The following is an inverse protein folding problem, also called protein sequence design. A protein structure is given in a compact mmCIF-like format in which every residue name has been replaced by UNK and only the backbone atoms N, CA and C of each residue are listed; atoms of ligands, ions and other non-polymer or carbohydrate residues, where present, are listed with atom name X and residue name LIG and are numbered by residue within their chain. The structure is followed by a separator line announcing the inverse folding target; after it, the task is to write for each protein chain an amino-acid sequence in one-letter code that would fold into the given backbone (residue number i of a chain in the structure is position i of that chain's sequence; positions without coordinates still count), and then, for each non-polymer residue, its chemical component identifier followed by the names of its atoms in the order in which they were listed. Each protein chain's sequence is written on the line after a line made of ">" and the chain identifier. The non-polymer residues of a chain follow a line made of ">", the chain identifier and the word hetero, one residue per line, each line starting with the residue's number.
data_IF_082197460078
#
_entry.id   IF_082197460078
#
_cell.length_a   1.000
_cell.length_b   1.000
_cell.length_c   1.000
_cell.angle_alpha   90.00
_cell.angle_beta   90.00
_cell.angle_gamma   90.00
#
_symmetry.space_group_name_H-M   'P 1'
#
loop_
_entity.id
_entity.type
_entity.pdbx_description
1 polymer ?
#
# COMPACT_ATOMS: atom_id res chain seq x y z
N UNK A 1 -3.32 -5.50 37.43
CA UNK A 1 -2.55 -5.54 36.15
C UNK A 1 -3.60 -6.56 35.26
N UNK A 2 -3.59 -4.98 33.91
CA UNK A 2 -4.73 -5.19 32.55
C UNK A 2 -3.91 -6.47 32.01
N UNK A 3 -4.06 -7.84 31.91
CA UNK A 3 -3.90 -9.00 31.02
C UNK A 3 -4.42 -9.12 29.68
N UNK A 4 -3.17 -8.82 28.67
CA UNK A 4 -3.44 -8.42 27.05
C UNK A 4 -2.74 -9.75 26.65
N UNK A 5 -3.16 -10.79 25.47
CA UNK A 5 -3.13 -11.35 24.74
C UNK A 5 -3.15 -11.16 23.38
N UNK A 6 -2.32 -11.39 22.04
CA UNK A 6 -2.44 -11.40 21.30
C UNK A 6 -2.55 -12.79 20.61
N UNK A 7 -3.07 -13.50 19.13
CA UNK A 7 -3.32 -14.52 18.30
C UNK A 7 -3.30 -14.52 17.00
N UNK A 8 -2.00 -14.84 16.52
CA UNK A 8 -1.64 -14.73 15.01
C UNK A 8 -1.91 -16.40 14.58
N UNK A 9 -2.28 -16.02 13.16
CA UNK A 9 -2.51 -16.88 12.06
C UNK A 9 -1.45 -16.65 10.96
N UNK A 10 -0.74 -17.96 10.20
CA UNK A 10 -0.53 -17.49 8.47
C UNK A 10 -0.36 -18.14 7.86
N UNK A 11 -0.51 -17.63 6.59
CA UNK A 11 -0.68 -18.45 5.29
C UNK A 11 0.68 -20.25 5.27
N UNK A 12 0.37 -21.03 3.95
CA UNK A 12 1.85 -21.82 4.30
C UNK A 12 2.83 -21.38 3.76
N UNK A 13 3.35 -19.56 3.50
CA UNK A 13 4.15 -19.07 2.50
C UNK A 13 4.90 -18.10 4.35
N UNK A 14 4.12 -18.04 4.98
CA UNK A 14 3.85 -17.78 6.88
C UNK A 14 4.21 -15.96 6.45
N UNK A 15 3.14 -15.73 5.69
CA UNK A 15 2.68 -14.54 5.61
C UNK A 15 1.62 -14.03 6.84
N UNK A 16 1.35 -13.35 7.68
CA UNK A 16 0.78 -13.32 8.63
C UNK A 16 -0.94 -12.81 8.05
N UNK A 17 -2.18 -13.59 8.34
CA UNK A 17 -3.31 -13.78 7.92
C UNK A 17 -3.96 -13.73 8.75
N UNK A 18 -3.77 -12.89 9.92
CA UNK A 18 -4.75 -12.42 11.07
C UNK A 18 -4.08 -12.16 12.43
N UNK A 19 -4.62 -11.48 13.09
CA UNK A 19 -4.23 -10.98 14.38
C UNK A 19 -5.36 -10.80 15.21
N UNK A 20 -5.61 -11.37 16.25
CA UNK A 20 -6.54 -11.08 17.32
C UNK A 20 -6.34 -11.08 18.92
N UNK A 21 -6.59 -9.41 18.99
CA UNK A 21 -6.19 -9.41 20.59
C UNK A 21 -7.02 -9.01 21.28
N UNK A 22 -7.18 -9.71 22.68
CA UNK A 22 -7.80 -9.55 23.76
C UNK A 22 -7.14 -9.34 25.28
N UNK A 23 -8.40 -8.60 25.86
CA UNK A 23 -8.05 -8.27 27.11
C UNK A 23 -8.80 -9.31 28.06
N UNK A 24 -8.15 -9.48 29.42
CA UNK A 24 -8.82 -10.51 30.42
C UNK A 24 -8.95 -9.10 31.82
N UNK A 25 -11.05 -9.68 30.88
CA UNK A 25 -11.70 -8.54 32.27
C UNK A 25 -13.02 -9.20 32.61
N UNK A 26 -13.23 -9.36 33.96
CA UNK A 26 -14.52 -10.17 34.56
C UNK A 26 -14.49 -11.31 34.32
N UNK A 27 -13.09 -12.13 34.89
CA UNK A 27 -13.19 -13.42 35.10
C UNK A 27 -13.00 -14.61 33.28
N UNK A 28 -12.72 -13.43 32.14
CA UNK A 28 -12.69 -14.37 30.66
C UNK A 28 -11.76 -13.08 29.85
N UNK A 29 -11.55 -13.75 29.00
CA UNK A 29 -10.74 -13.10 27.74
C UNK A 29 -11.80 -12.47 26.91
N UNK A 30 -11.88 -10.79 26.65
CA UNK A 30 -12.94 -10.37 25.76
C UNK A 30 -11.98 -9.78 24.67
N UNK A 31 -12.50 -10.15 23.44
CA UNK A 31 -12.18 -9.52 21.97
C UNK A 31 -12.16 -8.21 22.03
N UNK A 32 -10.91 -7.81 21.61
CA UNK A 32 -10.67 -6.52 21.34
C UNK A 32 -11.27 -5.95 19.71
N UNK A 33 -9.68 -5.92 18.94
CA UNK A 33 -9.19 -5.96 17.74
C UNK A 33 -9.03 -6.64 17.40
N UNK A 34 -9.26 -7.35 15.97
CA UNK A 34 -8.69 -7.98 15.09
C UNK A 34 -8.38 -7.56 14.10
N UNK A 35 -6.99 -7.36 12.96
CA UNK A 35 -5.96 -7.48 11.99
C UNK A 35 -6.66 -8.73 11.12
N UNK A 36 -6.74 -7.91 9.66
CA UNK A 36 -6.61 -9.07 8.79
C UNK A 36 -5.86 -8.87 7.95
N UNK A 37 -5.01 -9.64 6.93
CA UNK A 37 -4.30 -9.35 5.97
C UNK A 37 -4.87 -10.16 4.39
N UNK A 38 -4.57 -9.65 3.48
CA UNK A 38 -4.53 -10.54 2.50
C UNK A 38 -4.01 -10.45 1.21
N UNK A 39 -3.57 -11.18 1.08
CA UNK A 39 -2.19 -11.37 -0.30
C UNK A 39 -2.81 -11.92 -1.67
N UNK A 40 -3.70 -11.36 -2.27
CA UNK A 40 -4.11 -11.80 -3.73
C UNK A 40 -2.98 -12.11 -4.82
N UNK A 41 -2.03 -12.87 -4.90
CA UNK A 41 -1.34 -12.72 -5.86
C UNK A 41 -1.73 -12.58 -7.27
N UNK A 42 -2.80 -14.02 -7.45
CA UNK A 42 -3.22 -13.68 -8.68
C UNK A 42 -3.88 -12.69 -8.93
N UNK A 43 -4.93 -11.91 -7.90
CA UNK A 43 -5.67 -10.41 -8.14
C UNK A 43 -4.72 -9.35 -7.50
N UNK A 44 -3.35 -9.84 -7.74
CA UNK A 44 -2.28 -8.41 -7.41
C UNK A 44 -2.73 -7.33 -6.98
N UNK A 45 -3.46 -7.88 -5.60
CA UNK A 45 -4.20 -7.16 -4.41
C UNK A 45 -3.10 -7.31 -2.85
N UNK A 46 -2.80 -6.44 -1.78
CA UNK A 46 -2.85 -6.43 -0.82
C UNK A 46 -3.48 -6.33 -0.21
N UNK A 47 -3.98 -6.39 0.79
CA UNK A 47 -5.22 -5.57 1.88
C UNK A 47 -5.02 -6.26 3.23
N UNK A 48 -5.59 -4.70 3.53
CA UNK A 48 -4.99 -4.82 5.54
C UNK A 48 -6.75 -4.26 5.76
N UNK A 49 -7.25 -5.21 6.84
CA UNK A 49 -8.41 -4.35 7.64
C UNK A 49 -8.07 -4.29 9.66
N UNK A 50 -8.93 -3.49 9.55
CA UNK A 50 -8.66 -3.64 11.31
C UNK A 50 -10.17 -3.69 11.56
N UNK A 51 -10.50 -4.38 12.72
CA UNK A 51 -11.79 -4.69 13.03
C UNK A 51 -11.81 -4.06 14.35
N UNK A 52 -13.27 -3.90 14.74
CA UNK A 52 -13.55 -3.34 16.41
C UNK A 52 -14.47 -4.88 16.73
N UNK A 53 -14.10 -5.19 17.81
CA UNK A 53 -15.19 -6.22 18.37
C UNK A 53 -16.59 -4.62 19.27
N UNK A 54 -17.13 -4.98 18.55
CA UNK A 54 -18.70 -4.29 19.17
C UNK A 54 -19.60 -5.24 19.71
N UNK A 55 -19.53 -6.21 20.60
CA UNK A 55 -20.32 -7.03 21.91
C UNK A 55 -20.66 -8.33 21.41
N UNK A 56 -21.05 -8.00 20.16
CA UNK A 56 -21.51 -9.34 18.95
C UNK A 56 -21.09 -9.34 17.29
N UNK A 57 -20.51 -8.31 17.31
CA UNK A 57 -20.05 -8.11 15.42
C UNK A 57 -18.92 -7.56 15.81
N UNK A 58 -17.76 -8.09 14.92
CA UNK A 58 -16.74 -7.25 14.05
C UNK A 58 -17.22 -6.21 13.39
N UNK A 59 -16.37 -4.63 13.53
CA UNK A 59 -16.96 -4.15 12.47
C UNK A 59 -15.30 -3.60 12.32
N UNK A 60 -15.34 -3.21 10.74
CA UNK A 60 -14.14 -2.72 9.84
C UNK A 60 -14.56 -1.30 10.69
N UNK A 61 -13.00 -0.46 11.01
CA UNK A 61 -13.02 0.68 11.60
C UNK A 61 -12.04 1.35 10.88
N UNK A 62 -11.11 0.38 9.71
CA UNK A 62 -9.82 0.83 8.80
C UNK A 62 -9.72 -0.18 8.33
N UNK A 63 -8.91 0.51 7.25
CA UNK A 63 -8.18 -0.52 6.59
C UNK A 63 -7.61 0.08 5.19
N UNK A 64 -6.66 -0.52 4.52
CA UNK A 64 -5.61 0.09 3.79
C UNK A 64 -5.78 -1.22 2.16
N UNK A 65 -5.86 -0.50 1.12
CA UNK A 65 -5.44 -2.02 0.52
C UNK A 65 -4.73 -1.47 -0.96
N UNK A 66 -3.93 -2.04 -1.73
CA UNK A 66 -3.05 -1.79 -2.81
C UNK A 66 -3.63 -2.43 -3.69
N UNK A 67 -4.35 -1.80 -5.23
CA UNK A 67 -4.59 -2.49 -6.32
C UNK A 67 -3.29 -2.47 -7.48
N UNK A 68 -3.03 -3.49 -8.20
CA UNK A 68 -2.16 -3.44 -9.17
C UNK A 68 -2.75 -3.74 -10.35
N UNK A 69 -2.32 -3.23 -11.25
CA UNK A 69 -2.85 -3.00 -12.74
C UNK A 69 -1.42 -3.56 -13.48
N UNK A 70 -1.40 -4.24 -14.46
CA UNK A 70 -0.27 -4.60 -15.50
C UNK A 70 -0.59 -4.31 -16.80
N UNK A 71 0.51 -4.03 -17.66
CA UNK A 71 0.00 -3.93 -19.17
C UNK A 71 0.35 -4.77 -19.87
N UNK A 72 0.61 -5.24 -20.76
CA UNK A 72 0.66 -6.13 -21.94
C UNK A 72 1.54 -7.05 -21.69
N UNK A 73 2.86 -6.20 -21.27
CA UNK A 73 4.04 -6.98 -21.17
C UNK A 73 4.43 -7.34 -19.57
N UNK A 74 3.10 -7.32 -19.00
CA UNK A 74 3.29 -8.12 -17.48
C UNK A 74 4.16 -7.09 -16.85
N UNK A 75 4.34 -5.36 -17.19
CA UNK A 75 4.94 -4.50 -16.38
C UNK A 75 3.73 -3.78 -15.41
N UNK A 76 4.08 -3.37 -14.40
CA UNK A 76 2.66 -2.85 -13.13
C UNK A 76 2.57 -1.13 -14.22
N UNK A 77 1.39 -1.00 -14.38
CA UNK A 77 1.04 0.38 -15.31
C UNK A 77 0.53 0.77 -14.01
N UNK A 78 0.17 0.39 -13.22
CA UNK A 78 -0.64 1.26 -11.80
C UNK A 78 -0.97 0.78 -10.83
N UNK A 79 -0.86 1.57 -9.99
CA UNK A 79 -1.06 1.16 -8.37
C UNK A 79 -1.98 1.77 -7.71
N UNK A 80 -3.06 1.84 -7.19
CA UNK A 80 -4.20 2.73 -6.75
C UNK A 80 -4.38 2.16 -5.33
N UNK A 81 -4.24 2.99 -4.75
CA UNK A 81 -4.49 2.85 -2.77
C UNK A 81 -5.48 3.51 -2.89
N UNK A 82 -6.51 2.76 -1.63
CA UNK A 82 -7.49 2.93 -1.28
C UNK A 82 -7.48 2.98 0.21
N UNK A 83 -8.74 3.87 0.81
CA UNK A 83 -8.37 3.58 2.63
C UNK A 83 -10.37 2.91 2.45
N UNK A 84 -10.15 2.19 3.50
CA UNK A 84 -11.53 2.45 3.92
C UNK A 84 -12.20 3.72 4.64
N UNK A 85 -13.39 4.13 4.22
CA UNK A 85 -14.08 5.04 5.13
C UNK A 85 -15.77 4.61 5.54
N UNK A 86 -15.60 4.34 6.62
CA UNK A 86 -17.21 3.72 7.15
C UNK A 86 -17.96 2.46 6.12
N UNK A 87 -18.55 3.04 5.23
CA UNK A 87 -19.21 2.11 4.66
C UNK A 87 -18.54 1.51 3.45
N UNK A 88 -17.03 2.10 3.30
CA UNK A 88 -16.64 1.33 2.08
C UNK A 88 -15.42 2.18 1.95
N UNK A 89 -14.70 1.16 0.34
CA UNK A 89 -13.59 1.69 0.26
C UNK A 89 -13.63 3.11 -0.87
N UNK A 90 -12.61 4.40 -0.24
CA UNK A 90 -12.46 5.35 -0.92
C UNK A 90 -11.30 5.50 -1.70
N UNK A 91 -11.15 5.70 -2.37
CA UNK A 91 -10.06 6.15 -3.37
C UNK A 91 -8.88 7.50 -2.76
N UNK A 92 -7.71 7.06 -2.66
CA UNK A 92 -6.64 8.05 -2.11
C UNK A 92 -5.63 8.33 -2.88
N UNK A 93 -4.71 7.51 -3.56
CA UNK A 93 -3.85 8.03 -4.45
C UNK A 93 -3.55 7.14 -4.99
N UNK A 94 -3.06 7.29 -6.41
CA UNK A 94 -2.84 6.83 -7.67
C UNK A 94 -1.55 6.72 -7.97
N UNK A 95 -0.84 5.62 -9.01
CA UNK A 95 0.82 5.83 -9.01
C UNK A 95 0.57 5.29 -10.31
N UNK A 96 0.74 6.11 -11.61
CA UNK A 96 1.21 5.63 -12.89
C UNK A 96 2.69 5.42 -13.57
N UNK A 97 2.99 4.15 -14.02
CA UNK A 97 4.52 4.01 -14.43
C UNK A 97 4.23 4.25 -15.84
N UNK A 98 5.11 4.70 -16.42
CA UNK A 98 5.70 4.77 -18.10
C UNK A 98 6.97 4.12 -17.95
N UNK A 99 7.11 3.35 -19.08
CA UNK A 99 8.34 2.32 -19.20
C UNK A 99 8.31 3.05 -20.98
N UNK A 100 9.94 2.76 -21.12
CA UNK A 100 10.54 2.59 -22.91
C UNK A 100 11.05 1.12 -22.98
N UNK A 101 10.06 -0.03 -23.54
CA UNK A 101 9.86 -1.05 -23.68
C UNK A 101 10.15 -1.68 -21.99
N UNK A 102 11.25 -2.15 -21.33
CA UNK A 102 10.96 -2.81 -19.79
C UNK A 102 11.66 -1.50 -18.89
N UNK A 103 12.15 -0.45 -19.59
CA UNK A 103 13.21 0.60 -18.74
C UNK A 103 11.90 1.76 -18.04
N UNK A 104 11.80 1.70 -16.61
CA UNK A 104 11.16 3.02 -15.90
C UNK A 104 11.66 4.17 -16.45
N UNK A 105 10.74 5.18 -17.07
CA UNK A 105 11.09 6.30 -17.40
C UNK A 105 10.96 7.53 -16.40
N UNK A 106 9.27 7.33 -16.24
CA UNK A 106 8.29 8.27 -15.14
C UNK A 106 7.48 7.53 -14.92
N UNK A 107 7.35 8.02 -13.40
CA UNK A 107 6.33 7.73 -12.79
C UNK A 107 4.94 9.23 -12.62
N UNK A 108 4.20 9.13 -12.22
CA UNK A 108 3.37 10.00 -12.06
C UNK A 108 2.06 9.69 -10.75
N UNK A 109 2.27 10.55 -9.73
CA UNK A 109 1.38 10.23 -8.33
C UNK A 109 0.22 10.90 -9.00
N UNK A 110 -1.01 10.85 -8.24
CA UNK A 110 -2.27 11.47 -8.72
C UNK A 110 -2.91 10.86 -6.68
N UNK A 111 -3.55 12.50 -6.41
CA UNK A 111 -4.24 12.63 -5.16
C UNK A 111 -5.75 12.23 -6.20
N UNK A 112 -6.53 11.63 -5.37
CA UNK A 112 -8.09 11.74 -5.40
C UNK A 112 -8.70 12.67 -4.75
N UNK A 113 -9.31 13.81 -5.50
CA UNK A 113 -10.38 14.88 -4.99
C UNK A 113 -11.40 15.28 -5.72
N UNK A 114 -12.44 15.41 -5.39
CA UNK A 114 -13.70 16.05 -6.44
C UNK A 114 -14.20 15.02 -6.71
N UNK A 115 -14.10 13.74 -7.02
CA UNK A 115 -14.40 13.08 -8.11
C UNK A 115 -13.05 12.53 -8.60
N UNK A 116 -12.50 12.97 -8.92
CA UNK A 116 -11.25 12.85 -9.87
C UNK A 116 -9.68 12.62 -9.22
N UNK A 117 -8.90 12.11 -10.35
CA UNK A 117 -7.88 12.03 -9.97
C UNK A 117 -6.79 12.97 -10.18
N UNK A 118 -6.40 14.16 -9.32
CA UNK A 118 -5.67 15.27 -10.17
C UNK A 118 -3.77 15.20 -9.83
N UNK A 119 -3.14 15.65 -10.80
CA UNK A 119 -1.73 14.56 -10.42
C UNK A 119 -1.20 15.54 -9.87
N UNK A 120 -0.52 15.39 -8.92
CA UNK A 120 0.26 15.68 -7.89
C UNK A 120 1.99 15.98 -8.09
N UNK A 121 2.74 14.87 -8.12
CA UNK A 121 3.94 14.59 -8.51
C UNK A 121 4.43 14.15 -9.80
N UNK A 122 5.18 14.31 -10.52
CA UNK A 122 6.13 13.39 -11.42
C UNK A 122 7.13 13.19 -10.87
N UNK A 123 7.87 11.89 -11.60
CA UNK A 123 9.46 11.36 -10.92
C UNK A 123 10.03 11.15 -12.22
N UNK A 124 11.23 11.39 -12.51
CA UNK A 124 12.18 10.99 -13.81
C UNK A 124 12.91 10.78 -13.35
N UNK A 125 13.24 9.02 -13.93
CA UNK A 125 13.78 8.34 -13.88
C UNK A 125 15.14 8.19 -14.48
N UNK A 126 16.46 8.36 -14.17
CA UNK A 126 17.75 7.77 -14.88
C UNK A 126 18.27 7.10 -14.39
N UNK A 127 18.59 5.84 -15.03
CA UNK A 127 19.00 4.49 -14.40
C UNK A 127 20.35 4.56 -15.08
N UNK A 128 21.40 4.76 -14.03
CA UNK A 128 23.04 3.95 -14.47
C UNK A 128 23.12 2.64 -15.01
N UNK A 129 22.17 2.03 -14.46
CA UNK A 129 21.92 -0.02 -14.14
C UNK A 129 20.37 -0.02 -14.41
N UNK A 130 19.86 -0.98 -15.26
CA UNK A 130 18.80 -1.49 -15.47
C UNK A 130 18.64 -2.88 -15.46
N UNK A 131 18.13 -3.67 -14.60
CA UNK A 131 18.17 -5.41 -14.42
C UNK A 131 16.65 -6.01 -14.64
N UNK A 132 15.84 -5.09 -15.11
CA UNK A 132 14.35 -5.30 -15.24
C UNK A 132 13.30 -5.06 -14.20
N UNK A 133 13.58 -4.62 -13.26
CA UNK A 133 12.92 -3.95 -12.10
C UNK A 133 13.59 -3.23 -11.44
N UNK A 134 12.71 -2.32 -10.40
CA UNK A 134 13.04 -1.25 -9.77
C UNK A 134 13.87 -1.56 -8.31
N UNK A 135 14.23 -2.59 -7.78
CA UNK A 135 14.19 -3.16 -6.66
C UNK A 135 15.70 -3.40 -6.94
N UNK A 136 16.11 -4.22 -8.21
CA UNK A 136 17.42 -4.77 -8.49
C UNK A 136 18.06 -3.68 -9.76
N UNK A 137 17.13 -2.49 -9.55
CA UNK A 137 17.95 -1.20 -10.71
C UNK A 137 18.84 0.04 -9.90
N UNK A 138 19.61 0.02 -10.49
CA UNK A 138 20.47 1.30 -9.69
C UNK A 138 19.93 2.58 -10.76
N UNK A 139 19.46 3.34 -10.00
CA UNK A 139 18.90 4.70 -10.62
C UNK A 139 20.43 5.82 -10.11
N UNK A 140 20.34 6.18 -11.49
CA UNK A 140 21.22 7.45 -11.29
C UNK A 140 21.14 8.62 -10.86
N UNK A 141 19.62 9.03 -11.04
CA UNK A 141 19.38 10.34 -10.43
C UNK A 141 17.90 9.75 -10.51
N UNK A 142 16.94 10.55 -9.55
CA UNK A 142 15.29 11.03 -9.53
C UNK A 142 15.31 12.10 -9.63
N UNK A 143 14.22 12.70 -10.30
CA UNK A 143 14.05 14.41 -10.59
C UNK A 143 12.46 14.38 -9.90
N UNK A 144 12.49 14.98 -9.02
CA UNK A 144 10.64 15.00 -8.26
C UNK A 144 10.22 16.61 -8.83
N UNK A 145 8.85 16.38 -9.94
CA UNK A 145 8.15 17.87 -10.07
C UNK A 145 6.90 17.30 -9.49
N UNK A 146 6.55 18.77 -8.65
CA UNK A 146 5.49 19.20 -8.03
C UNK A 146 4.48 19.80 -9.35
N UNK A 147 3.13 19.49 -9.37
CA UNK A 147 2.71 20.10 -9.95
C UNK A 147 2.02 21.22 -9.15
N UNK A 148 1.86 22.30 -9.61
CA UNK A 148 1.36 23.99 -9.57
C UNK A 148 1.19 24.63 -10.81
N UNK A 149 -0.53 24.63 -10.24
CA UNK A 149 -1.46 25.67 -11.20
C UNK A 149 -0.81 25.47 -12.91
N UNK A 150 -0.76 24.02 -13.02
CA UNK A 150 -0.75 23.68 -14.57
C UNK A 150 1.26 23.39 -15.41
N UNK A 151 1.62 23.80 -14.19
CA UNK A 151 3.21 23.58 -14.30
C UNK A 151 4.00 22.60 -13.64
N UNK A 152 4.84 21.70 -13.93
CA UNK A 152 5.90 21.07 -13.45
C UNK A 152 7.35 21.48 -12.69
N UNK A 153 6.96 21.89 -11.11
CA UNK A 153 8.33 22.44 -10.65
C UNK A 153 9.10 21.84 -9.96
N UNK A 154 10.77 21.70 -10.72
CA UNK A 154 11.06 20.51 -10.02
C UNK A 154 11.27 21.11 -8.21
N UNK A 155 11.37 19.89 -7.42
CA UNK A 155 11.39 19.91 -6.36
C UNK A 155 12.34 19.23 -5.46
N UNK A 156 12.89 19.23 -4.43
CA UNK A 156 13.90 18.48 -3.47
C UNK A 156 12.72 17.16 -2.85
N UNK A 157 12.97 16.22 -2.85
CA UNK A 157 11.98 14.99 -2.94
C UNK A 157 11.40 15.03 -1.81
N UNK A 158 10.28 15.48 -1.66
CA UNK A 158 9.23 15.35 -0.32
C UNK A 158 9.16 14.06 0.18
N UNK A 159 9.67 13.92 1.51
CA UNK A 159 9.44 12.55 1.96
C UNK A 159 7.68 11.76 1.34
N UNK A 160 8.29 10.84 1.08
CA UNK A 160 7.04 10.17 0.20
C UNK A 160 5.99 10.23 1.58
N UNK A 161 4.66 11.08 1.40
CA UNK A 161 3.81 10.96 2.68
C UNK A 161 2.97 9.70 2.18
N UNK A 162 3.73 8.19 2.40
CA UNK A 162 3.27 7.58 2.46
C UNK A 162 3.67 6.19 3.57
N UNK A 163 3.10 6.23 4.81
CA UNK A 163 3.27 5.04 6.05
C UNK A 163 3.63 3.62 4.75
N UNK A 164 4.89 2.93 5.31
CA UNK A 164 5.17 1.94 4.93
C UNK A 164 3.98 0.58 5.29
N UNK A 165 3.68 -0.37 4.47
CA UNK A 165 3.07 -1.30 4.05
C UNK A 165 4.41 -2.47 4.95
N UNK A 166 4.72 -2.41 6.53
CA UNK A 166 5.75 -2.85 6.85
C UNK A 166 6.77 -3.83 6.19
N UNK A 167 7.63 -3.87 6.03
CA UNK A 167 9.00 -4.28 5.28
C UNK A 167 8.70 -5.84 5.70
N UNK A 168 7.70 -6.78 4.85
CA UNK A 168 7.86 -8.46 4.39
C UNK A 168 7.48 -8.70 3.20
N UNK A 169 8.28 -8.60 2.13
CA UNK A 169 9.09 -9.95 2.22
C UNK A 169 10.40 -9.29 1.81
N UNK A 170 11.74 -9.18 2.06
CA UNK A 170 12.89 -9.66 1.68
C UNK A 170 13.43 -11.01 1.99
N UNK A 171 12.24 -11.99 1.80
CA UNK A 171 12.94 -13.23 2.22
C UNK A 171 13.98 -13.87 0.82
N UNK A 172 15.00 -13.50 0.47
CA UNK A 172 16.05 -13.87 -0.14
C UNK A 172 16.25 -15.22 0.67
N UNK A 173 16.38 -16.71 -0.25
CA UNK A 173 17.15 -17.48 -0.12
C UNK A 173 18.28 -17.17 -0.42
#
# INVERSE_FOLDING_TARGET
>A
MLRKRSQRTYDDQGNMLSNLYQEFSGNRWKNCHLELYSYAHKRNRSEYLLLDFKGKKWITVMGERMLYTYDANQQVKEIVYELWNKDGWIKDWRTEFIYDKNRLLYTYEYQYQEGTWKAVYKNEYDWFRWEGDINSSIPRSVVTYEEREGKWVEVKRPHSRRPGMLAMSSGSI
#
